data_IF_376670872375
#
_entry.id   IF_376670872375
#
_cell.length_a   1.000
_cell.length_b   1.000
_cell.length_c   1.000
_cell.angle_alpha   90.00
_cell.angle_beta   90.00
_cell.angle_gamma   90.00
#
_symmetry.space_group_name_H-M   'P 1'
#
loop_
_entity.id
_entity.type
_entity.pdbx_description
1 polymer ?
#
# COMPACT_ATOMS: atom_id res chain seq x y z
N UNK A 1 -11.34 0.67 -49.10
CA UNK A 1 -9.35 0.94 -48.29
C UNK A 1 -9.45 0.44 -46.72
N UNK A 2 -10.35 1.89 -46.40
CA UNK A 2 -10.71 1.90 -45.23
C UNK A 2 -11.07 1.00 -43.83
N UNK A 3 -11.82 0.14 -44.61
CA UNK A 3 -12.04 -1.50 -43.98
C UNK A 3 -11.06 -2.07 -43.46
N UNK A 4 -10.02 -2.39 -44.15
CA UNK A 4 -9.28 -3.04 -44.44
C UNK A 4 -7.44 -2.77 -42.38
N UNK A 5 -7.85 -1.32 -42.51
CA UNK A 5 -6.70 -1.14 -41.62
C UNK A 5 -7.87 -1.25 -40.10
N UNK A 6 -8.91 -0.79 -39.97
CA UNK A 6 -9.57 -1.40 -38.42
C UNK A 6 -9.70 -2.35 -38.36
N UNK A 7 -10.00 -3.72 -39.38
CA UNK A 7 -10.07 -4.63 -39.09
C UNK A 7 -8.72 -5.51 -38.65
N UNK A 8 -7.48 -4.89 -38.94
CA UNK A 8 -6.20 -5.28 -38.30
C UNK A 8 -5.85 -4.66 -37.33
N UNK A 9 -6.06 -3.88 -36.61
CA UNK A 9 -6.17 -3.37 -35.09
C UNK A 9 -6.98 -4.05 -33.72
N UNK A 10 -8.14 -4.55 -34.58
CA UNK A 10 -9.26 -5.22 -33.58
C UNK A 10 -8.81 -6.72 -32.81
N UNK A 11 -8.62 -7.33 -33.96
CA UNK A 11 -7.87 -8.45 -33.89
C UNK A 11 -6.16 -8.74 -32.94
N UNK A 12 -5.70 -7.76 -33.08
CA UNK A 12 -3.71 -7.77 -32.42
C UNK A 12 -3.99 -7.64 -31.01
N UNK A 13 -4.98 -6.87 -30.76
CA UNK A 13 -5.33 -6.00 -29.43
C UNK A 13 -6.14 -7.24 -28.44
N UNK A 14 -6.65 -8.02 -28.83
CA UNK A 14 -7.74 -9.08 -28.62
C UNK A 14 -6.35 -10.19 -28.07
N UNK A 15 -5.81 -10.70 -29.02
CA UNK A 15 -4.55 -11.54 -29.31
C UNK A 15 -3.59 -11.19 -27.67
N UNK A 16 -2.84 -10.22 -27.40
CA UNK A 16 -2.16 -9.52 -26.16
C UNK A 16 -2.96 -9.70 -24.89
N UNK A 17 -4.76 -9.29 -24.74
CA UNK A 17 -5.30 -9.67 -23.96
C UNK A 17 -5.23 -10.76 -23.40
N UNK A 18 -5.32 -12.06 -24.20
CA UNK A 18 -5.17 -13.70 -24.02
C UNK A 18 -3.50 -14.19 -23.35
N UNK A 19 -2.57 -13.31 -24.61
CA UNK A 19 -1.09 -13.49 -23.29
C UNK A 19 -0.90 -12.99 -22.68
N UNK A 20 -1.56 -11.61 -21.55
CA UNK A 20 -1.64 -11.22 -20.80
C UNK A 20 -1.76 -12.34 -19.34
N UNK A 21 -2.75 -13.40 -19.90
CA UNK A 21 -2.66 -14.93 -18.45
C UNK A 21 -1.10 -15.29 -18.32
N UNK A 22 -0.01 -14.89 -19.53
CA UNK A 22 0.66 -16.24 -19.70
C UNK A 22 2.14 -15.20 -19.60
N UNK A 23 2.22 -14.37 -19.37
CA UNK A 23 3.46 -13.30 -19.47
C UNK A 23 3.18 -12.33 -18.65
N UNK A 24 4.97 -11.62 -18.49
CA UNK A 24 4.80 -10.68 -17.30
C UNK A 24 4.20 -9.71 -18.06
N UNK A 25 3.48 -8.68 -16.76
CA UNK A 25 2.44 -7.75 -17.07
C UNK A 25 3.99 -6.78 -17.48
N UNK A 26 4.82 -5.93 -17.57
CA UNK A 26 5.14 -5.14 -18.07
C UNK A 26 6.08 -5.83 -19.78
N UNK A 27 6.54 -6.67 -19.39
CA UNK A 27 6.70 -7.48 -21.05
C UNK A 27 5.55 -7.28 -22.12
N UNK A 28 4.43 -7.64 -21.67
CA UNK A 28 3.16 -7.40 -22.58
C UNK A 28 3.01 -6.00 -22.59
N UNK A 29 3.23 -5.52 -21.97
CA UNK A 29 2.56 -3.93 -21.85
C UNK A 29 3.52 -3.11 -22.80
N UNK A 30 4.93 -3.20 -22.90
CA UNK A 30 5.57 -3.55 -23.52
C UNK A 30 5.31 -3.17 -25.31
N UNK A 31 4.92 -4.68 -25.55
CA UNK A 31 4.87 -5.29 -26.88
C UNK A 31 3.68 -4.46 -27.42
N UNK A 32 2.54 -4.15 -26.59
CA UNK A 32 1.25 -3.67 -27.05
C UNK A 32 1.79 -2.48 -27.36
N UNK A 33 2.59 -1.39 -26.60
CA UNK A 33 2.79 0.06 -27.21
C UNK A 33 3.36 0.03 -28.16
N UNK A 34 4.19 -1.37 -28.44
CA UNK A 34 5.52 -1.37 -29.67
C UNK A 34 4.54 -1.35 -31.21
N UNK A 35 3.82 -2.77 -30.77
CA UNK A 35 2.55 -2.98 -32.15
C UNK A 35 1.65 -1.54 -32.44
N UNK A 36 1.61 -0.60 -31.53
CA UNK A 36 0.52 -0.08 -31.54
C UNK A 36 1.45 1.30 -32.26
N UNK A 37 2.76 1.68 -32.23
CA UNK A 37 3.87 2.55 -32.62
C UNK A 37 4.05 2.45 -33.90
N UNK A 38 4.40 0.83 -33.95
CA UNK A 38 4.62 0.30 -35.53
C UNK A 38 3.27 0.64 -36.70
N UNK A 39 1.83 0.20 -36.00
CA UNK A 39 0.86 0.70 -36.85
C UNK A 39 0.75 1.90 -37.17
N UNK A 40 0.28 2.49 -36.14
CA UNK A 40 0.30 3.86 -35.81
C UNK A 40 1.31 4.45 -37.15
N UNK A 41 2.64 4.20 -36.74
CA UNK A 41 4.05 4.80 -37.52
C UNK A 41 3.58 4.84 -39.05
N UNK A 42 3.03 3.32 -39.40
CA UNK A 42 2.96 3.07 -40.87
C UNK A 42 1.75 3.72 -41.66
N UNK A 43 1.18 4.14 -40.79
CA UNK A 43 -0.35 5.02 -41.05
C UNK A 43 0.33 6.33 -41.79
N UNK A 44 0.67 7.00 -40.88
CA UNK A 44 1.33 8.42 -40.89
C UNK A 44 2.49 8.33 -42.48
N UNK A 45 3.20 7.02 -42.47
CA UNK A 45 4.03 7.47 -44.11
C UNK A 45 2.98 7.51 -45.28
N UNK A 46 1.86 7.16 -45.11
CA UNK A 46 1.01 7.09 -46.29
C UNK A 46 0.33 8.22 -46.05
N UNK A 47 0.11 8.38 -45.28
CA UNK A 47 -1.62 9.54 -45.21
C UNK A 47 -1.02 11.51 -45.02
N UNK A 48 0.69 11.17 -45.32
CA UNK A 48 1.14 12.36 -45.32
C UNK A 48 2.72 13.01 -44.80
N UNK A 49 3.16 11.97 -44.12
CA UNK A 49 3.87 12.25 -43.07
C UNK A 49 3.68 13.07 -41.72
N UNK A 50 4.62 13.76 -41.01
CA UNK A 50 4.70 14.30 -40.18
C UNK A 50 3.03 16.18 -39.88
N UNK A 51 2.89 16.29 -41.12
CA UNK A 51 1.64 17.41 -41.45
C UNK A 51 0.22 16.03 -41.18
N UNK A 52 0.41 15.04 -41.19
CA UNK A 52 -0.90 14.39 -41.33
C UNK A 52 -1.33 14.28 -39.58
N UNK A 53 -2.93 13.76 -39.87
CA UNK A 53 -3.60 13.87 -38.64
C UNK A 53 -3.78 12.67 -37.88
N UNK A 54 -3.15 11.42 -38.64
CA UNK A 54 -2.77 9.99 -38.11
C UNK A 54 -1.56 10.38 -37.06
N UNK A 55 -0.07 11.37 -37.02
CA UNK A 55 0.56 11.61 -36.21
C UNK A 55 -0.01 12.04 -34.77
N UNK A 56 -0.98 12.72 -34.82
CA UNK A 56 -1.90 12.20 -32.92
C UNK A 56 -1.42 11.19 -32.22
N UNK A 57 -2.03 10.21 -32.81
CA UNK A 57 -1.85 8.82 -32.79
C UNK A 57 -0.42 8.25 -31.69
N UNK A 58 0.84 9.09 -32.23
CA UNK A 58 2.24 9.10 -32.12
C UNK A 58 2.50 9.95 -30.67
N UNK A 59 2.02 10.90 -31.20
CA UNK A 59 2.18 11.60 -30.09
C UNK A 59 1.28 11.27 -28.40
N UNK A 60 0.13 10.84 -28.65
CA UNK A 60 -0.18 10.15 -27.47
C UNK A 60 0.11 8.79 -26.89
N UNK A 61 1.10 8.11 -27.51
CA UNK A 61 1.27 6.69 -27.48
C UNK A 61 1.90 6.50 -25.87
N UNK A 62 3.01 7.94 -25.42
CA UNK A 62 3.79 7.90 -24.38
C UNK A 62 2.21 7.74 -23.05
N UNK A 63 1.45 8.75 -22.88
CA UNK A 63 0.35 8.64 -22.66
C UNK A 63 -0.68 7.20 -22.12
N UNK A 64 -0.88 6.42 -23.47
CA UNK A 64 -1.15 5.49 -23.22
C UNK A 64 -0.35 4.27 -22.53
N UNK A 65 1.25 4.48 -22.70
CA UNK A 65 2.17 3.40 -22.06
C UNK A 65 2.20 3.93 -20.48
N UNK A 66 2.02 5.01 -20.27
CA UNK A 66 1.73 5.17 -19.00
C UNK A 66 0.11 4.96 -18.24
N UNK A 67 -0.37 4.00 -18.55
CA UNK A 67 -1.36 3.39 -18.17
C UNK A 67 -0.98 1.98 -17.73
N UNK A 68 0.16 1.07 -18.80
CA UNK A 68 0.69 -0.20 -18.89
C UNK A 68 1.62 -0.33 -18.16
N UNK A 69 2.71 0.63 -18.23
CA UNK A 69 4.02 0.72 -17.88
C UNK A 69 4.35 1.68 -16.25
N UNK A 70 5.06 1.08 -15.36
CA UNK A 70 5.67 1.69 -14.69
C UNK A 70 6.75 3.22 -14.99
N UNK A 71 6.86 3.87 -13.95
CA UNK A 71 7.24 5.57 -14.63
C UNK A 71 9.03 5.01 -15.35
N UNK A 72 9.17 4.42 -15.30
CA UNK A 72 11.02 3.76 -16.49
C UNK A 72 10.27 3.47 -17.48
N UNK A 73 9.40 2.50 -18.19
CA UNK A 73 8.94 1.92 -19.07
C UNK A 73 8.26 3.20 -19.90
N UNK A 74 7.50 4.15 -19.46
CA UNK A 74 6.71 5.35 -19.50
C UNK A 74 7.92 6.18 -19.97
N UNK A 75 9.16 6.35 -19.40
CA UNK A 75 10.00 7.34 -19.82
C UNK A 75 10.94 6.92 -21.13
N UNK A 76 10.66 5.76 -20.72
CA UNK A 76 11.43 5.19 -22.13
C UNK A 76 10.64 5.07 -23.70
N UNK A 77 9.47 4.97 -23.42
CA UNK A 77 8.64 5.28 -24.61
C UNK A 77 8.55 6.73 -24.93
N UNK A 78 8.51 7.71 -23.90
CA UNK A 78 8.43 8.98 -24.47
C UNK A 78 9.65 9.41 -24.87
N UNK A 79 10.92 9.04 -25.09
CA UNK A 79 12.37 8.85 -25.41
C UNK A 79 12.01 7.92 -26.84
N UNK A 80 11.56 7.34 -27.07
CA UNK A 80 11.46 6.25 -28.59
C UNK A 80 10.34 6.91 -29.05
N UNK A 81 9.20 7.58 -28.95
CA UNK A 81 8.68 8.44 -29.46
C UNK A 81 9.30 9.65 -30.30
N UNK A 82 9.44 10.62 -28.95
CA UNK A 82 11.08 11.95 -29.68
C UNK A 82 11.67 11.35 -30.62
N UNK A 83 12.59 10.08 -30.69
CA UNK A 83 13.83 9.56 -31.54
C UNK A 83 12.95 9.63 -32.92
N UNK A 84 11.75 8.80 -32.89
CA UNK A 84 11.21 8.30 -33.83
C UNK A 84 10.71 9.21 -35.16
N UNK A 85 10.27 10.54 -34.24
CA UNK A 85 9.43 11.69 -34.55
C UNK A 85 10.43 12.83 -34.79
N UNK A 86 12.17 13.08 -34.34
CA UNK A 86 13.19 13.35 -34.66
C UNK A 86 14.20 12.93 -36.31
N UNK A 87 13.60 11.67 -36.19
CA UNK A 87 14.40 11.26 -37.49
C UNK A 87 13.39 11.27 -38.60
N UNK A 88 12.32 10.90 -38.32
CA UNK A 88 10.90 11.50 -39.04
C UNK A 88 11.28 12.84 -39.75
N UNK A 89 11.22 14.10 -38.71
CA UNK A 89 11.83 15.38 -39.44
C UNK A 89 12.66 15.85 -39.71
N UNK A 90 13.60 15.00 -39.70
CA UNK A 90 15.19 14.75 -40.33
C UNK A 90 14.70 14.40 -42.02
N UNK A 91 14.36 13.34 -42.14
CA UNK A 91 14.54 12.60 -43.25
C UNK A 91 12.92 13.50 -43.94
N UNK A 92 11.77 14.55 -43.69
CA UNK A 92 11.62 15.12 -44.48
C UNK A 92 11.82 16.80 -45.03
N UNK A 93 12.95 17.25 -43.93
CA UNK A 93 13.16 18.35 -44.10
C UNK A 93 14.61 18.15 -45.24
N UNK A 94 14.89 16.72 -45.38
CA UNK A 94 16.10 16.05 -46.34
C UNK A 94 15.06 15.61 -47.87
N UNK A 95 13.93 15.29 -47.88
CA UNK A 95 13.51 14.68 -48.59
C UNK A 95 12.23 15.09 -49.35
N UNK A 96 11.79 15.48 -48.24
CA UNK A 96 10.25 16.30 -48.61
C UNK A 96 9.13 15.36 -48.03
N UNK A 97 8.48 15.67 -47.22
CA UNK A 97 6.99 15.25 -47.11
C UNK A 97 6.42 14.55 -47.92
N UNK A 98 6.22 12.67 -47.68
CA UNK A 98 4.96 12.07 -48.50
C UNK A 98 4.00 12.75 -49.01
N UNK A 99 3.66 12.42 -50.03
CA UNK A 99 2.36 12.57 -50.85
C UNK A 99 1.46 11.90 -50.20
N UNK A 100 0.40 12.34 -49.82
CA UNK A 100 -0.92 11.65 -49.13
C UNK A 100 -1.69 11.34 -50.83
N UNK A 101 -2.17 10.04 -50.88
CA UNK A 101 -2.71 9.49 -51.88
C UNK A 101 -4.09 9.75 -51.69
N UNK A 102 -5.00 10.08 -50.15
CA UNK A 102 -5.78 10.62 -49.97
C UNK A 102 -6.18 12.17 -49.89
N UNK A 103 -7.19 12.16 -51.10
CA UNK A 103 -8.03 13.74 -51.27
C UNK A 103 -8.98 14.45 -51.40
N UNK A 104 -9.40 15.84 -50.92
CA UNK A 104 -10.90 16.24 -51.00
C UNK A 104 -11.65 15.27 -49.80
N UNK A 105 -12.82 14.54 -49.98
CA UNK A 105 -13.63 13.82 -48.96
C UNK A 105 -13.06 12.51 -48.18
N UNK A 106 -12.43 11.69 -49.06
CA UNK A 106 -11.52 10.53 -48.53
C UNK A 106 -10.51 10.93 -47.28
N UNK A 107 -9.74 12.07 -47.33
CA UNK A 107 -8.73 12.94 -46.80
C UNK A 107 -9.93 13.21 -44.74
N UNK A 108 -11.01 13.48 -45.62
CA UNK A 108 -12.03 14.02 -44.17
C UNK A 108 -12.81 12.64 -43.79
N UNK A 109 -13.44 11.92 -44.63
CA UNK A 109 -13.53 10.57 -44.27
C UNK A 109 -12.12 9.90 -43.49
N UNK A 110 -11.52 10.16 -43.26
CA UNK A 110 -10.26 9.68 -42.55
C UNK A 110 -10.33 10.45 -41.61
N UNK A 111 -10.00 11.56 -41.72
CA UNK A 111 -9.59 12.73 -40.34
C UNK A 111 -10.86 12.12 -39.44
N UNK A 112 -12.45 12.18 -39.67
CA UNK A 112 -13.29 12.18 -39.21
C UNK A 112 -13.38 10.43 -38.28
N UNK A 113 -12.86 9.73 -38.61
CA UNK A 113 -12.88 8.09 -38.15
C UNK A 113 -11.49 8.42 -37.18
N UNK A 114 -10.47 8.94 -37.40
CA UNK A 114 -9.18 9.12 -36.67
C UNK A 114 -9.82 9.74 -35.45
N UNK A 115 -10.08 11.42 -35.61
CA UNK A 115 -11.04 11.71 -34.43
C UNK A 115 -11.78 11.11 -33.11
N UNK A 116 -12.64 10.23 -34.15
CA UNK A 116 -13.85 9.29 -33.46
C UNK A 116 -13.03 8.06 -32.32
N UNK A 117 -11.68 7.46 -33.41
CA UNK A 117 -11.06 6.75 -32.63
C UNK A 117 -10.47 7.17 -31.01
N UNK A 118 -9.72 8.26 -31.46
CA UNK A 118 -9.03 9.13 -30.17
C UNK A 118 -9.75 9.40 -29.10
N UNK A 119 -11.26 9.60 -29.73
CA UNK A 119 -11.87 9.90 -28.49
C UNK A 119 -12.24 9.13 -27.72
N UNK A 120 -12.85 7.71 -28.27
CA UNK A 120 -13.16 6.30 -27.82
C UNK A 120 -11.80 6.10 -26.86
N UNK A 121 -10.47 6.16 -27.33
CA UNK A 121 -9.56 5.80 -26.79
C UNK A 121 -9.23 6.37 -25.31
N UNK A 122 -9.44 7.76 -25.56
CA UNK A 122 -9.03 8.82 -24.53
C UNK A 122 -9.99 8.86 -23.52
N UNK A 123 -11.38 8.51 -23.67
CA UNK A 123 -12.97 8.31 -23.05
C UNK A 123 -12.08 6.73 -22.42
N UNK A 124 -11.82 5.78 -23.07
CA UNK A 124 -11.18 4.58 -22.12
C UNK A 124 -10.13 4.33 -21.39
N UNK A 125 -9.12 5.37 -21.60
CA UNK A 125 -8.05 5.21 -20.64
C UNK A 125 -8.50 6.41 -19.48
N UNK A 126 -9.39 7.51 -19.52
CA UNK A 126 -10.19 7.93 -18.81
C UNK A 126 -10.83 7.33 -17.71
N UNK A 127 -11.76 6.26 -18.08
CA UNK A 127 -12.51 5.59 -17.27
C UNK A 127 -12.16 4.27 -16.52
N UNK A 128 -10.74 3.96 -17.41
CA UNK A 128 -9.73 3.29 -16.43
C UNK A 128 -9.39 3.58 -15.16
N UNK A 129 -8.85 4.87 -15.82
CA UNK A 129 -8.25 5.60 -15.04
C UNK A 129 -8.80 5.56 -13.42
N UNK A 130 -9.83 6.47 -13.72
CA UNK A 130 -11.09 6.28 -12.81
C UNK A 130 -11.27 5.15 -11.83
N UNK A 131 -11.48 4.06 -12.34
CA UNK A 131 -11.76 2.64 -11.60
C UNK A 131 -11.02 2.50 -11.05
N UNK A 132 -9.77 2.53 -11.52
CA UNK A 132 -7.95 2.22 -11.00
C UNK A 132 -8.12 3.12 -10.10
N UNK A 133 -8.20 4.76 -9.86
CA UNK A 133 -8.26 5.22 -8.58
C UNK A 133 -8.69 4.87 -7.73
N UNK A 134 -10.31 4.84 -7.86
CA UNK A 134 -11.30 3.72 -7.24
C UNK A 134 -10.98 3.14 -6.31
N UNK A 135 -10.34 1.89 -7.11
CA UNK A 135 -9.90 0.70 -6.40
C UNK A 135 -8.70 1.51 -5.29
N UNK A 136 -8.25 1.26 -5.53
CA UNK A 136 -6.62 2.04 -4.82
C UNK A 136 -7.36 3.11 -3.55
N UNK A 137 -8.15 3.72 -4.03
CA UNK A 137 -8.96 4.67 -2.82
C UNK A 137 -9.63 3.65 -1.55
N UNK A 138 -10.36 3.03 -2.38
CA UNK A 138 -11.19 1.97 -1.25
C UNK A 138 -10.00 1.01 -0.19
N UNK A 139 -9.23 0.30 -1.28
CA UNK A 139 -8.10 -0.17 -0.61
C UNK A 139 -7.43 0.49 0.79
N UNK A 140 -7.06 1.55 0.73
CA UNK A 140 -6.43 2.80 1.48
C UNK A 140 -7.38 2.69 2.65
N UNK A 141 -8.75 2.73 2.07
CA UNK A 141 -9.90 3.02 3.31
C UNK A 141 -10.07 2.06 3.76
N UNK A 142 -10.10 0.71 3.13
CA UNK A 142 -10.45 -0.36 4.12
C UNK A 142 -8.74 -1.44 5.09
N UNK A 143 -7.64 -0.51 4.78
CA UNK A 143 -6.82 -1.10 5.47
C UNK A 143 -6.93 0.65 6.77
N UNK A 144 -7.03 1.40 5.99
CA UNK A 144 -7.22 2.26 7.97
C UNK A 144 -8.52 1.87 8.90
N UNK A 145 -9.29 1.49 8.07
CA UNK A 145 -10.59 1.25 9.19
C UNK A 145 -10.16 -0.09 10.07
N UNK A 146 -9.44 -0.80 9.07
CA UNK A 146 -8.98 -2.37 10.05
C UNK A 146 -7.42 -1.71 11.27
N UNK A 147 -6.85 -0.77 10.62
CA UNK A 147 -6.39 -0.29 11.93
C UNK A 147 -6.68 0.37 12.54
N UNK A 148 -7.34 1.20 12.26
CA UNK A 148 -8.37 2.22 13.72
C UNK A 148 -8.84 0.48 14.40
N UNK A 149 -9.39 0.16 13.93
CA UNK A 149 -9.92 -1.05 15.13
C UNK A 149 -9.07 -1.84 15.27
N UNK A 150 -7.83 -2.25 14.86
CA UNK A 150 -7.19 -3.07 15.86
C UNK A 150 -6.51 -1.81 17.29
N UNK A 151 -6.16 -0.72 16.29
CA UNK A 151 -5.85 -0.20 17.70
C UNK A 151 -6.53 0.19 18.75
N UNK A 152 -8.12 0.38 18.63
CA UNK A 152 -8.99 0.46 19.86
C UNK A 152 -9.18 -0.63 20.27
N UNK A 153 -9.10 -2.11 20.05
CA UNK A 153 -8.80 -3.40 20.92
C UNK A 153 -7.82 -3.20 21.18
N UNK A 154 -6.49 -2.90 20.91
CA UNK A 154 -5.10 -2.90 21.60
C UNK A 154 -5.49 -1.73 22.92
N UNK A 155 -5.68 -0.86 22.49
CA UNK A 155 -5.92 0.25 23.53
C UNK A 155 -7.18 0.11 24.60
N UNK A 156 -8.19 -0.77 24.24
CA UNK A 156 -8.69 -1.70 25.27
C UNK A 156 -8.06 -2.55 26.08
N UNK A 157 -7.34 -3.21 25.32
CA UNK A 157 -7.02 -4.56 26.29
C UNK A 157 -5.79 -3.61 27.31
N UNK A 158 -5.11 -2.95 26.94
CA UNK A 158 -4.04 -2.02 27.66
C UNK A 158 -4.38 -1.54 29.02
N UNK A 159 -6.02 -0.63 28.33
CA UNK A 159 -6.63 -0.46 29.70
C UNK A 159 -6.97 -0.86 30.81
N UNK A 160 -7.83 -2.17 30.29
CA UNK A 160 -8.10 -3.19 31.32
C UNK A 160 -7.14 -3.78 31.99
N UNK A 161 -5.71 -4.03 31.21
CA UNK A 161 -4.74 -4.54 32.02
C UNK A 161 -4.26 -3.78 32.90
N UNK A 162 -3.94 -2.53 32.84
CA UNK A 162 -3.41 -1.01 33.58
C UNK A 162 -4.44 -1.12 34.99
N UNK A 163 -5.80 -1.46 34.63
CA UNK A 163 -7.06 -0.97 35.51
C UNK A 163 -6.54 -2.18 36.58
N UNK A 164 -6.55 -3.55 36.02
CA UNK A 164 -6.14 -5.23 36.67
C UNK A 164 -4.77 -4.63 37.81
N UNK A 165 -4.08 -4.47 37.04
CA UNK A 165 -2.74 -4.19 37.50
C UNK A 165 -2.60 -2.99 38.98
N UNK A 166 -3.36 -1.75 38.72
CA UNK A 166 -3.50 -0.93 39.54
C UNK A 166 -4.16 -1.40 40.56
N UNK A 167 -5.30 -2.11 40.65
CA UNK A 167 -6.02 -3.23 41.35
C UNK A 167 -5.27 -4.05 42.18
N UNK A 168 -4.50 -4.36 41.08
CA UNK A 168 -3.35 -5.64 41.92
C UNK A 168 -2.88 -4.60 42.94
N UNK A 169 -2.17 -4.22 42.83
CA UNK A 169 -1.21 -2.75 43.91
C UNK A 169 -2.40 -2.45 44.73
N UNK A 170 -3.32 -1.98 44.30
CA UNK A 170 -4.28 -1.59 45.74
C UNK A 170 -4.34 -2.17 46.66
N UNK A 171 -4.82 -3.58 45.87
CA UNK A 171 -5.14 -4.53 47.10
C UNK A 171 -3.73 -5.11 47.95
N UNK A 172 -2.77 -5.40 47.34
CA UNK A 172 -1.38 -5.78 48.12
C UNK A 172 -0.85 -4.70 49.10
N UNK A 173 -1.21 -3.82 48.83
CA UNK A 173 -0.80 -2.08 49.77
C UNK A 173 -1.68 -2.49 50.74
N UNK A 174 -2.94 -2.14 50.84
CA UNK A 174 -3.81 -2.58 51.54
C UNK A 174 -3.63 -3.67 52.78
N UNK A 175 -3.89 -4.97 51.90
CA UNK A 175 -3.61 -5.64 52.73
C UNK A 175 -2.38 -6.40 53.45
N UNK A 176 -1.15 -5.76 53.32
CA UNK A 176 0.12 -5.51 53.65
C UNK A 176 -0.32 -4.47 55.13
N UNK A 177 -0.91 -3.21 55.25
CA UNK A 177 -1.04 -2.79 56.18
C UNK A 177 -2.02 -3.43 57.04
N UNK A 178 -3.07 -3.93 56.73
CA UNK A 178 -3.73 -5.04 57.63
C UNK A 178 -3.37 -5.90 58.27
N UNK A 179 -1.65 -6.89 57.22
CA UNK A 179 -1.09 -7.72 58.61
C UNK A 179 -0.07 -7.06 58.95
N UNK A 180 0.20 -6.04 58.79
CA UNK A 180 1.80 -5.37 59.41
C UNK A 180 1.24 -5.13 60.96
N UNK A 181 0.02 -4.58 61.24
CA UNK A 181 -0.58 -4.08 62.19
C UNK A 181 -0.91 -5.01 63.08
N UNK A 182 -0.82 -6.41 63.04
CA UNK A 182 -1.24 -6.93 64.07
C UNK A 182 0.05 -8.02 64.34
N UNK A 183 0.79 -8.24 62.74
CA UNK A 183 2.41 -8.62 63.13
C UNK A 183 3.22 -7.83 64.16
N UNK A 184 3.37 -6.43 64.23
CA UNK A 184 3.97 -5.97 64.77
C UNK A 184 3.34 -5.94 66.40
N UNK A 185 1.99 -6.25 66.39
CA UNK A 185 1.28 -6.66 67.73
C UNK A 185 1.98 -8.04 68.40
N UNK A 186 1.84 -8.98 67.47
CA UNK A 186 2.23 -10.10 67.61
C UNK A 186 4.01 -9.92 68.28
N UNK A 187 5.25 -9.15 67.92
CA UNK A 187 6.48 -9.21 68.04
C UNK A 187 5.83 -8.03 69.20
N UNK A 188 5.17 -7.50 69.46
CA UNK A 188 5.31 -6.45 70.97
C UNK A 188 4.72 -7.87 71.98
N UNK A 189 3.99 -7.82 71.80
CA UNK A 189 3.38 -9.38 72.67
C UNK A 189 4.57 -10.25 72.99
N UNK A 190 5.06 -11.00 72.30
CA UNK A 190 6.07 -11.74 72.34
C UNK A 190 7.35 -11.50 73.35
N UNK A 191 7.48 -9.51 72.73
CA UNK A 191 8.70 -8.95 73.52
C UNK A 191 8.65 -8.55 75.49
N UNK A 192 6.94 -8.70 75.44
CA UNK A 192 6.74 -8.42 77.01
C UNK A 192 6.70 -9.47 77.19
N UNK A 193 6.44 -10.48 77.08
CA UNK A 193 6.22 -12.25 77.45
C UNK A 193 7.95 -12.59 77.70
N UNK A 194 8.90 -11.97 76.76
CA UNK A 194 10.43 -12.19 77.06
C UNK A 194 11.16 -11.74 78.35
N UNK A 195 10.44 -10.38 78.41
CA UNK A 195 10.78 -9.89 79.29
C UNK A 195 9.98 -10.16 80.98
N UNK A 196 9.10 -11.43 80.95
CA UNK A 196 9.04 -11.89 82.06
C UNK A 196 9.18 -13.06 82.52
N UNK A 197 9.14 -13.78 83.49
CA UNK A 197 9.51 -15.12 84.00
C UNK A 197 9.22 -16.27 83.22
N UNK A 198 10.09 -16.72 82.52
CA UNK A 198 9.47 -18.05 81.52
C UNK A 198 10.64 -19.12 81.85
N UNK A 199 10.35 -20.25 82.20
CA UNK A 199 11.09 -21.65 82.14
C UNK A 199 12.03 -21.42 80.51
N UNK A 200 12.74 -22.86 80.33
CA UNK A 200 13.95 -22.45 79.20
C UNK A 200 13.08 -23.11 78.12
N UNK A 201 11.67 -23.94 77.91
CA UNK A 201 11.30 -24.07 76.91
C UNK A 201 10.07 -23.20 76.20
N UNK A 202 9.33 -22.55 77.09
CA UNK A 202 8.79 -21.50 76.77
C UNK A 202 8.98 -19.80 76.66
N UNK A 203 10.78 -20.13 76.91
CA UNK A 203 11.69 -18.98 76.38
C UNK A 203 11.82 -19.25 74.77
N UNK A 204 12.60 -19.97 74.77
CA UNK A 204 12.61 -20.87 73.12
C UNK A 204 11.50 -20.79 72.14
N UNK A 205 10.47 -21.01 72.83
CA UNK A 205 9.14 -21.13 71.98
C UNK A 205 8.61 -19.29 71.54
N UNK A 206 9.06 -18.53 73.15
CA UNK A 206 8.41 -16.92 72.22
C UNK A 206 9.77 -16.37 71.52
N UNK A 207 10.99 -16.60 71.65
CA UNK A 207 11.76 -16.44 70.58
C UNK A 207 11.70 -16.93 69.18
N UNK A 208 11.34 -17.87 69.17
CA UNK A 208 11.08 -18.51 67.97
C UNK A 208 9.91 -18.14 66.83
N UNK A 209 8.70 -17.62 67.57
CA UNK A 209 7.47 -16.73 67.64
C UNK A 209 8.06 -15.48 66.71
N UNK A 210 9.11 -15.06 68.06
CA UNK A 210 9.72 -13.51 67.36
C UNK A 210 10.08 -13.25 66.16
N UNK A 211 11.03 -14.45 65.90
CA UNK A 211 12.27 -14.52 64.74
C UNK A 211 10.66 -14.88 63.40
N UNK A 212 10.09 -15.49 63.94
CA UNK A 212 9.40 -16.24 62.67
C UNK A 212 8.25 -14.81 62.07
N UNK A 213 7.83 -14.38 63.54
CA UNK A 213 6.62 -13.01 62.88
C UNK A 213 7.95 -12.29 62.28
N UNK A 214 9.13 -11.37 62.57
CA UNK A 214 10.17 -10.63 62.22
C UNK A 214 10.43 -11.07 60.74
N UNK A 215 10.75 -12.37 60.01
CA UNK A 215 10.32 -13.05 58.77
C UNK A 215 9.59 -12.29 58.14
N UNK A 216 8.14 -13.21 58.52
CA UNK A 216 7.21 -12.99 57.77
C UNK A 216 7.08 -11.29 57.60
N UNK A 217 7.20 -10.65 58.44
CA UNK A 217 7.45 -8.98 57.76
C UNK A 217 8.07 -8.68 56.79
N UNK A 218 9.19 -8.79 56.40
CA UNK A 218 10.35 -9.12 55.75
C UNK A 218 9.65 -9.94 54.14
N UNK A 219 9.22 -10.71 54.36
CA UNK A 219 8.45 -11.38 53.27
C UNK A 219 7.46 -10.63 52.52
N UNK A 220 6.66 -9.74 53.35
CA UNK A 220 5.71 -9.11 53.42
C UNK A 220 5.85 -7.79 52.77
N UNK A 221 7.30 -7.23 52.75
CA UNK A 221 7.78 -6.16 52.75
C UNK A 221 8.17 -6.26 50.75
N UNK A 222 9.03 -7.76 51.01
CA UNK A 222 9.70 -7.77 49.66
C UNK A 222 8.49 -8.05 48.53
N UNK A 223 7.20 -8.34 49.23
CA UNK A 223 5.87 -8.82 47.93
C UNK A 223 5.45 -7.45 47.36
N UNK A 224 5.45 -6.23 48.40
CA UNK A 224 5.21 -5.18 47.44
C UNK A 224 6.09 -3.86 47.10
N UNK A 225 7.45 -4.04 47.16
CA UNK A 225 8.66 -3.88 46.48
C UNK A 225 8.62 -4.57 44.97
#
# INVERSE_FOLDING_TARGET
>A
AALLDLAAVIPATGLLVVLHRTMDTRLVGHLTVGLFLTLAYGNVIVTGGLTSTSYAWVACLPIVAGVFLDRRGTMGWWAVVVAVTGVQLVYELAFGAPSSPLTGSDAYEQQASEMVGLAILAGGAVTLFINLQERQHRRVQDTLTLLQTEVEERRAAEHEAREANTAKSAFLATMSHEIRTPMNGVIGMTDLLLGTRLDEEQREYAQTVKASAGTLLVLLNDILD
#
